data_IF_958485954054
#
_entry.id   IF_958485954054
#
_cell.length_a   1.000
_cell.length_b   1.000
_cell.length_c   1.000
_cell.angle_alpha   90.00
_cell.angle_beta   90.00
_cell.angle_gamma   90.00
#
_symmetry.space_group_name_H-M   'P 1'
#
loop_
_entity.id
_entity.type
_entity.pdbx_description
1 polymer ?
#
# COMPACT_ATOMS: atom_id res chain seq x y z
N UNK A 1 -16.20 35.69 -41.89
CA UNK A 1 -17.14 34.90 -41.89
C UNK A 1 -16.55 33.51 -41.68
N UNK A 2 -17.23 32.88 -41.07
CA UNK A 2 -16.84 31.15 -40.68
C UNK A 2 -16.88 30.45 -41.83
N UNK A 3 -16.03 29.33 -41.57
CA UNK A 3 -16.30 28.40 -42.19
C UNK A 3 -15.02 27.06 -41.53
N UNK A 4 -15.80 25.76 -41.17
CA UNK A 4 -15.13 25.04 -40.34
C UNK A 4 -14.85 23.55 -41.58
N UNK A 5 -14.23 23.30 -41.51
CA UNK A 5 -13.99 21.79 -42.06
C UNK A 5 -13.19 20.63 -41.04
N UNK A 6 -14.27 19.27 -41.31
CA UNK A 6 -14.46 18.22 -40.31
C UNK A 6 -13.63 17.14 -40.90
N UNK A 7 -12.87 16.56 -40.19
CA UNK A 7 -12.00 15.27 -41.15
C UNK A 7 -13.06 13.90 -40.09
N UNK A 8 -13.60 13.25 -40.75
CA UNK A 8 -13.71 11.72 -40.30
C UNK A 8 -12.37 10.71 -40.41
N UNK A 9 -12.32 9.73 -39.32
CA UNK A 9 -11.73 8.38 -39.50
C UNK A 9 -12.34 7.36 -40.63
N UNK A 10 -11.80 6.81 -41.01
CA UNK A 10 -12.28 5.45 -41.47
C UNK A 10 -11.09 4.35 -41.52
N UNK A 11 -11.15 3.30 -41.14
CA UNK A 11 -10.52 2.00 -41.10
C UNK A 11 -9.88 1.32 -42.24
N UNK A 12 -8.84 1.05 -42.08
CA UNK A 12 -8.20 -0.46 -43.05
C UNK A 12 -7.47 -1.56 -42.74
N UNK A 13 -7.48 -2.16 -42.31
CA UNK A 13 -6.45 -3.17 -42.81
C UNK A 13 -5.48 -3.80 -43.51
N UNK A 14 -4.03 -3.62 -43.54
CA UNK A 14 -3.31 -5.26 -44.76
C UNK A 14 -1.91 -5.40 -43.95
N UNK A 15 -2.17 -6.95 -44.07
CA UNK A 15 -1.18 -7.31 -43.82
C UNK A 15 -0.02 -7.22 -44.77
N UNK A 16 1.51 -7.32 -44.15
CA UNK A 16 2.63 -8.20 -45.27
C UNK A 16 3.56 -8.66 -44.00
N UNK A 17 4.20 -9.65 -44.57
CA UNK A 17 5.08 -10.57 -44.13
C UNK A 17 6.28 -10.16 -44.67
N UNK A 18 7.63 -10.15 -43.59
CA UNK A 18 8.83 -10.21 -43.68
C UNK A 18 9.31 -11.32 -42.92
N UNK A 19 10.85 -12.27 -43.28
CA UNK A 19 11.49 -13.42 -42.87
C UNK A 19 11.95 -12.86 -41.58
N UNK A 20 12.07 -14.51 -40.74
CA UNK A 20 13.27 -14.41 -39.36
C UNK A 20 14.92 -14.54 -40.43
N UNK A 21 15.73 -14.10 -39.51
CA UNK A 21 17.14 -14.25 -39.53
C UNK A 21 17.58 -14.44 -38.11
N UNK A 22 18.10 -15.63 -37.71
CA UNK A 22 18.44 -16.15 -36.15
C UNK A 22 20.18 -15.17 -35.69
N UNK A 23 19.80 -14.62 -34.77
CA UNK A 23 21.33 -14.48 -34.04
C UNK A 23 20.83 -14.13 -32.43
N UNK A 24 21.76 -15.54 -31.18
CA UNK A 24 21.37 -15.26 -29.77
C UNK A 24 21.67 -14.33 -29.25
N UNK A 25 21.91 -13.90 -27.45
CA UNK A 25 20.36 -14.56 -27.29
C UNK A 25 19.82 -13.38 -26.18
N UNK A 26 18.11 -12.87 -26.44
CA UNK A 26 18.00 -12.67 -25.40
C UNK A 26 16.88 -13.52 -24.67
N UNK A 27 17.49 -14.27 -23.99
CA UNK A 27 16.96 -14.92 -23.24
C UNK A 27 16.30 -14.43 -22.10
N UNK A 28 15.36 -14.32 -21.35
CA UNK A 28 14.82 -13.89 -19.70
C UNK A 28 13.67 -12.94 -19.78
N UNK A 29 12.63 -12.71 -20.52
CA UNK A 29 11.93 -11.58 -20.10
C UNK A 29 10.41 -12.12 -20.74
N UNK A 30 9.99 -13.56 -20.83
CA UNK A 30 8.83 -13.95 -21.29
C UNK A 30 8.03 -15.23 -20.63
N UNK A 31 8.13 -15.21 -19.44
CA UNK A 31 7.55 -16.17 -18.38
C UNK A 31 6.67 -16.02 -17.35
N UNK A 32 6.62 -14.74 -17.44
CA UNK A 32 6.26 -13.89 -15.79
C UNK A 32 4.41 -13.58 -16.24
N UNK A 33 4.46 -13.32 -17.31
CA UNK A 33 3.21 -12.16 -18.13
C UNK A 33 1.24 -13.07 -17.69
N UNK A 34 0.86 -14.36 -17.28
CA UNK A 34 -0.10 -15.30 -17.16
C UNK A 34 0.10 -16.06 -15.76
N UNK A 35 -0.79 -14.90 -14.99
CA UNK A 35 -1.51 -15.31 -13.48
C UNK A 35 -2.50 -15.81 -14.23
N UNK A 36 -2.79 -17.10 -14.00
CA UNK A 36 -4.50 -17.86 -14.57
C UNK A 36 -5.77 -16.93 -14.08
N UNK A 37 -6.78 -17.08 -14.29
CA UNK A 37 -7.96 -17.09 -14.63
C UNK A 37 -8.19 -17.61 -13.29
N UNK A 38 -9.10 -16.61 -12.12
CA UNK A 38 -9.41 -17.19 -10.50
C UNK A 38 -10.24 -18.53 -10.95
N UNK A 39 -10.31 -19.69 -10.86
CA UNK A 39 -10.88 -20.35 -10.53
C UNK A 39 -11.88 -20.83 -8.91
N UNK A 40 -12.82 -21.06 -8.80
CA UNK A 40 -13.32 -20.99 -7.19
C UNK A 40 -13.50 -22.86 -6.99
N UNK A 41 -12.62 -23.56 -6.04
CA UNK A 41 -12.60 -25.03 -5.70
C UNK A 41 -13.20 -25.15 -4.75
N UNK A 42 -14.48 -25.63 -4.90
CA UNK A 42 -15.73 -25.89 -3.83
C UNK A 42 -15.49 -27.69 -2.70
N UNK A 43 -13.71 -27.39 -2.56
CA UNK A 43 -14.18 -28.51 -1.57
C UNK A 43 -12.91 -27.93 -0.23
N UNK A 44 -13.56 -27.30 0.95
CA UNK A 44 -12.78 -27.00 2.10
C UNK A 44 -13.25 -28.08 3.04
N UNK A 45 -12.34 -28.89 3.73
CA UNK A 45 -12.40 -29.97 4.44
C UNK A 45 -12.75 -29.06 5.75
N UNK A 46 -13.48 -29.77 7.09
CA UNK A 46 -14.15 -29.57 8.17
C UNK A 46 -13.77 -28.41 9.23
N UNK A 47 -14.55 -27.93 9.51
CA UNK A 47 -14.51 -26.38 10.92
C UNK A 47 -14.33 -27.02 11.78
N UNK A 48 -13.08 -26.16 12.74
CA UNK A 48 -13.30 -26.18 13.83
C UNK A 48 -13.71 -25.14 14.99
N UNK A 49 -14.53 -24.83 15.32
CA UNK A 49 -15.73 -24.03 15.83
C UNK A 49 -15.41 -22.69 16.97
N UNK A 50 -14.07 -22.65 17.29
CA UNK A 50 -14.30 -21.58 18.33
C UNK A 50 -12.93 -20.31 18.02
N UNK A 51 -13.48 -19.38 17.25
CA UNK A 51 -12.12 -18.61 16.68
C UNK A 51 -12.87 -17.38 15.76
N UNK A 52 -12.99 -16.39 17.04
CA UNK A 52 -13.68 -15.39 16.87
C UNK A 52 -11.96 -14.35 16.86
N UNK A 53 -11.78 -14.38 15.12
CA UNK A 53 -10.95 -13.06 14.70
C UNK A 53 -11.51 -11.58 13.84
N UNK A 54 -10.66 -10.68 14.19
CA UNK A 54 -11.58 -9.01 13.97
C UNK A 54 -11.64 -8.25 12.84
N UNK A 55 -11.84 -7.05 13.38
CA UNK A 55 -12.76 -6.36 11.67
C UNK A 55 -11.69 -5.20 11.50
N UNK A 56 -10.67 -5.28 12.62
CA UNK A 56 -9.22 -4.20 12.55
C UNK A 56 -10.13 -3.16 13.55
N UNK A 57 -10.80 -3.15 14.22
CA UNK A 57 -11.26 -1.94 15.07
C UNK A 57 -10.51 -2.14 16.70
N UNK A 58 -10.53 -1.38 17.37
CA UNK A 58 -10.23 -1.10 18.58
C UNK A 58 -10.97 -2.61 19.50
N UNK A 59 -11.91 -2.59 19.45
CA UNK A 59 -12.80 -4.00 20.06
C UNK A 59 -12.49 -4.89 19.89
N UNK A 60 -11.59 -5.28 18.36
CA UNK A 60 -12.10 -6.18 17.42
C UNK A 60 -10.50 -6.20 16.50
N UNK A 61 -9.17 -6.47 17.06
CA UNK A 61 -8.34 -5.86 16.01
C UNK A 61 -7.51 -7.08 15.57
N UNK A 62 -6.82 -6.54 14.25
CA UNK A 62 -6.74 -7.72 13.22
C UNK A 62 -5.78 -8.85 14.41
N UNK A 63 -5.40 -9.84 14.53
CA UNK A 63 -4.18 -10.48 15.09
C UNK A 63 -3.14 -11.02 13.96
N UNK A 64 -2.49 -10.28 13.58
CA UNK A 64 -1.90 -10.20 12.00
C UNK A 64 -0.63 -11.15 12.17
N UNK A 65 0.19 -11.35 13.36
CA UNK A 65 1.05 -12.18 13.45
C UNK A 65 1.68 -12.45 14.45
N UNK A 66 1.41 -13.94 14.69
CA UNK A 66 2.36 -14.75 15.74
C UNK A 66 2.99 -15.69 14.64
N UNK A 67 4.49 -15.19 14.70
CA UNK A 67 5.54 -15.98 14.22
C UNK A 67 5.17 -17.90 14.34
N UNK A 68 5.04 -18.83 13.22
CA UNK A 68 4.62 -20.30 13.67
C UNK A 68 5.14 -20.48 14.86
N UNK A 69 6.84 -20.28 14.71
CA UNK A 69 7.75 -20.25 16.29
C UNK A 69 7.83 -19.91 17.09
N UNK A 70 7.09 -18.80 17.34
CA UNK A 70 6.32 -18.47 18.66
C UNK A 70 4.60 -19.02 19.16
N UNK A 71 4.64 -19.78 18.89
CA UNK A 71 3.16 -21.06 18.95
C UNK A 71 3.53 -21.60 20.05
N UNK A 72 2.88 -21.55 20.96
CA UNK A 72 3.53 -22.36 22.57
C UNK A 72 4.71 -21.39 23.25
N UNK A 73 5.42 -20.88 22.74
CA UNK A 73 6.06 -19.67 23.72
C UNK A 73 5.41 -18.95 24.34
N UNK A 74 5.82 -18.96 26.14
CA UNK A 74 5.93 -18.04 27.38
C UNK A 74 6.62 -16.69 26.77
N UNK A 75 5.71 -15.45 27.26
CA UNK A 75 6.71 -14.04 27.01
C UNK A 75 6.88 -12.93 25.92
N UNK A 76 6.14 -13.78 25.18
CA UNK A 76 5.76 -12.90 23.69
C UNK A 76 5.37 -11.20 23.78
N UNK A 77 6.26 -10.75 23.26
CA UNK A 77 6.26 -8.87 23.36
C UNK A 77 5.10 -8.66 22.16
N UNK A 78 4.01 -7.90 22.25
CA UNK A 78 3.01 -7.00 21.43
C UNK A 78 3.31 -5.85 21.10
N UNK A 79 2.79 -5.44 20.08
CA UNK A 79 3.11 -3.76 19.54
C UNK A 79 1.66 -3.91 19.02
N UNK A 80 0.63 -2.59 19.58
CA UNK A 80 -0.49 -2.46 18.93
C UNK A 80 -0.14 -1.36 18.22
N UNK A 81 -0.31 -1.72 17.17
CA UNK A 81 -0.34 -0.67 15.71
C UNK A 81 -1.63 -0.08 15.57
N UNK A 82 -1.86 1.11 15.22
CA UNK A 82 -2.82 2.05 14.50
C UNK A 82 -3.09 2.75 13.24
N UNK A 83 -3.46 1.95 12.41
CA UNK A 83 -3.06 2.38 11.04
C UNK A 83 -3.86 2.41 10.39
N UNK A 84 -3.61 3.91 9.65
CA UNK A 84 -4.68 4.86 8.80
C UNK A 84 -4.12 5.41 7.71
N UNK A 85 -4.56 5.70 6.61
CA UNK A 85 -4.44 6.93 5.52
C UNK A 85 -5.52 7.62 4.48
N UNK A 86 -5.17 8.57 4.05
CA UNK A 86 -6.31 9.44 3.24
C UNK A 86 -6.79 10.17 3.93
N UNK A 87 -6.56 10.39 5.24
CA UNK A 87 -7.62 11.50 5.90
C UNK A 87 -7.70 12.90 5.29
N UNK A 88 -6.94 13.27 4.63
CA UNK A 88 -7.52 14.73 3.49
C UNK A 88 -7.59 15.60 4.22
N UNK A 89 -7.27 16.17 5.01
CA UNK A 89 -7.36 17.51 6.61
C UNK A 89 -8.18 16.84 7.29
N UNK A 90 -9.19 15.49 7.41
CA UNK A 90 -10.37 15.09 8.09
C UNK A 90 -9.37 14.19 9.69
N UNK A 91 -8.31 14.19 9.93
CA UNK A 91 -8.16 13.39 10.85
C UNK A 91 -9.17 13.91 12.25
N UNK A 92 -9.17 14.86 12.60
CA UNK A 92 -9.60 15.86 13.57
C UNK A 92 -11.28 14.81 13.85
N UNK A 93 -11.75 14.55 13.05
CA UNK A 93 -13.22 13.94 12.92
C UNK A 93 -13.55 12.53 13.15
N UNK A 94 -11.88 11.85 13.60
CA UNK A 94 -11.39 10.19 13.62
C UNK A 94 -11.33 10.09 14.92
N UNK A 95 -11.94 9.32 15.60
CA UNK A 95 -11.53 8.61 16.89
C UNK A 95 -10.67 7.95 16.81
N UNK A 96 -9.06 8.59 17.24
CA UNK A 96 -8.00 7.39 16.65
C UNK A 96 -8.05 6.72 17.98
N UNK A 97 -8.00 4.75 18.14
CA UNK A 97 -7.74 4.14 19.58
C UNK A 97 -6.38 4.48 20.15
N UNK A 98 -6.18 3.72 21.29
CA UNK A 98 -4.84 3.93 21.78
C UNK A 98 -4.35 2.76 21.05
N UNK A 99 -3.10 3.03 21.19
CA UNK A 99 -1.67 1.79 20.72
C UNK A 99 -0.67 2.54 20.99
N UNK A 100 0.34 1.00 20.80
CA UNK A 100 2.00 1.88 20.94
C UNK A 100 2.46 2.47 19.48
N UNK A 101 1.86 2.35 18.42
CA UNK A 101 2.66 2.83 17.32
C UNK A 101 1.24 3.49 16.59
N UNK A 102 1.54 4.22 16.17
CA UNK A 102 0.60 5.23 14.84
C UNK A 102 0.98 4.98 13.40
N UNK A 103 0.45 4.91 12.62
CA UNK A 103 1.06 4.63 11.26
C UNK A 103 -0.25 5.46 10.45
N UNK A 104 0.55 6.32 9.50
CA UNK A 104 -0.22 6.94 8.52
C UNK A 104 0.32 6.70 6.69
N UNK A 105 -0.37 6.19 6.43
CA UNK A 105 0.37 5.24 4.67
C UNK A 105 0.09 6.77 4.14
N UNK A 106 0.07 8.28 3.94
CA UNK A 106 -0.20 9.15 2.93
C UNK A 106 -1.12 9.78 3.00
N UNK A 107 -0.86 11.04 2.18
CA UNK A 107 -2.60 12.19 1.79
C UNK A 107 -2.97 12.58 3.49
N UNK A 108 -2.25 12.07 4.03
CA UNK A 108 -3.07 13.35 5.50
C UNK A 108 -3.80 14.65 4.66
N UNK A 109 -3.27 15.11 3.80
CA UNK A 109 -3.83 16.66 2.91
C UNK A 109 -4.52 16.10 2.56
N UNK A 110 -5.63 17.52 1.77
CA UNK A 110 -6.10 17.20 0.62
C UNK A 110 -5.55 17.96 -0.91
N UNK A 111 -5.28 17.52 -1.74
CA UNK A 111 -4.86 18.31 -2.99
C UNK A 111 -5.01 19.62 -2.92
N UNK A 112 -4.13 20.42 -3.37
CA UNK A 112 -3.85 22.11 -3.11
C UNK A 112 -3.70 22.40 -1.68
N UNK A 113 -3.01 21.80 -1.12
CA UNK A 113 -3.30 22.30 0.27
C UNK A 113 -1.98 23.17 0.66
N UNK A 114 -1.73 23.92 1.31
CA UNK A 114 -0.47 24.74 1.70
C UNK A 114 0.24 23.59 2.88
N UNK A 115 1.54 23.82 3.10
CA UNK A 115 2.35 23.40 4.20
C UNK A 115 1.56 23.74 4.99
N UNK A 116 0.90 24.82 5.81
CA UNK A 116 0.13 25.18 6.72
C UNK A 116 -0.76 23.66 7.27
N UNK A 117 -1.29 23.42 6.42
CA UNK A 117 -2.14 21.86 6.55
C UNK A 117 -1.31 20.33 6.81
N UNK A 118 -0.20 20.45 6.72
CA UNK A 118 0.60 19.57 7.08
C UNK A 118 1.15 19.54 8.89
N UNK A 119 1.63 20.97 8.77
CA UNK A 119 2.21 21.25 10.07
C UNK A 119 0.98 21.27 11.74
N UNK A 120 -0.86 21.30 10.83
CA UNK A 120 -1.63 21.54 11.78
C UNK A 120 -1.86 20.05 11.96
N UNK A 121 -2.00 18.74 10.86
CA UNK A 121 -1.33 17.41 10.82
C UNK A 121 -0.49 17.07 11.79
N UNK A 122 0.75 17.76 12.31
CA UNK A 122 1.91 17.29 12.81
C UNK A 122 1.95 18.05 14.41
N UNK A 123 1.04 18.42 14.13
CA UNK A 123 0.23 19.36 15.83
C UNK A 123 -0.82 18.22 16.40
N UNK A 124 -2.05 17.97 15.52
CA UNK A 124 -2.32 16.72 15.59
C UNK A 124 -2.00 15.31 16.08
N UNK A 125 -0.92 14.49 15.35
CA UNK A 125 -0.97 13.62 15.85
C UNK A 125 0.55 13.49 16.67
N UNK A 126 1.12 14.71 16.86
CA UNK A 126 2.01 14.56 18.10
C UNK A 126 1.38 14.59 19.38
N UNK A 127 0.43 14.94 19.66
CA UNK A 127 -0.62 14.96 20.76
C UNK A 127 -1.44 13.67 21.01
N UNK A 128 -1.22 12.82 20.01
CA UNK A 128 -1.62 11.65 20.23
C UNK A 128 -0.88 10.74 21.50
N UNK A 129 -1.11 10.23 22.15
CA UNK A 129 -0.86 9.05 23.24
C UNK A 129 0.23 8.15 22.70
N UNK A 130 0.52 7.81 21.54
CA UNK A 130 1.04 7.06 20.67
C UNK A 130 2.57 6.74 21.42
N UNK A 131 3.40 5.64 21.85
CA UNK A 131 4.78 6.03 21.84
C UNK A 131 5.35 6.73 20.47
N UNK A 132 4.91 5.99 19.50
CA UNK A 132 5.58 5.93 18.21
C UNK A 132 4.59 6.53 17.34
N UNK A 133 5.05 7.10 16.49
CA UNK A 133 4.48 8.00 15.37
C UNK A 133 5.30 7.47 13.93
N UNK A 134 4.40 7.10 12.63
CA UNK A 134 5.22 6.91 11.61
C UNK A 134 4.29 7.67 10.47
N UNK A 135 4.84 8.17 9.65
CA UNK A 135 4.33 8.88 8.68
C UNK A 135 5.08 8.53 7.32
N UNK A 136 4.33 8.16 5.87
CA UNK A 136 4.85 7.99 4.83
C UNK A 136 4.11 9.58 3.89
N UNK A 137 4.83 10.13 3.43
CA UNK A 137 3.95 10.94 2.00
C UNK A 137 2.94 10.18 0.77
N UNK A 138 1.55 10.83 0.48
CA UNK A 138 1.28 11.10 -0.42
C UNK A 138 1.51 11.77 -1.78
N UNK A 139 0.46 11.21 -2.78
CA UNK A 139 0.10 12.34 -3.93
C UNK A 139 -0.15 13.62 -3.63
N UNK A 140 -0.89 13.96 -2.91
CA UNK A 140 -1.29 15.28 -2.25
C UNK A 140 -0.99 15.63 -1.50
N UNK A 141 0.64 15.11 -0.92
CA UNK A 141 1.62 16.01 0.49
C UNK A 141 2.75 16.76 -0.27
N UNK A 142 2.59 17.73 -1.68
CA UNK A 142 3.19 18.37 -2.35
C UNK A 142 4.10 19.53 -1.39
N UNK A 143 3.67 19.56 -0.71
CA UNK A 143 4.62 20.71 0.72
C UNK A 143 5.65 19.93 1.28
N UNK A 144 5.43 18.13 1.16
CA UNK A 144 6.68 17.55 1.43
C UNK A 144 7.76 17.41 0.56
N UNK A 145 8.09 18.10 -0.88
CA UNK A 145 8.71 18.08 -1.95
C UNK A 145 9.42 16.97 -1.92
N UNK A 146 9.98 15.65 -3.03
CA UNK A 146 10.82 14.80 -2.83
C UNK A 146 12.51 15.44 -3.27
N UNK A 147 12.17 16.85 -3.90
CA UNK A 147 13.44 18.00 -3.97
C UNK A 147 14.09 18.25 -3.17
N UNK A 148 13.56 18.52 -1.88
CA UNK A 148 13.79 18.79 -1.09
C UNK A 148 13.68 18.03 0.50
N UNK A 149 13.71 16.49 0.69
CA UNK A 149 13.48 15.89 1.67
C UNK A 149 13.69 16.62 3.40
N UNK A 150 14.91 16.53 3.52
CA UNK A 150 15.33 17.39 4.62
C UNK A 150 14.91 18.40 5.26
N UNK A 151 13.86 18.91 4.64
CA UNK A 151 12.86 20.31 4.87
C UNK A 151 11.66 19.55 5.50
N UNK A 152 11.32 18.55 4.30
CA UNK A 152 9.71 17.59 4.88
C UNK A 152 10.10 17.36 5.71
N UNK A 153 11.40 16.40 6.48
CA UNK A 153 11.32 16.17 7.89
C UNK A 153 11.65 17.02 8.99
N UNK A 154 11.92 18.12 8.81
CA UNK A 154 12.00 18.69 9.90
C UNK A 154 10.53 19.25 10.26
N UNK A 155 9.52 19.64 9.42
CA UNK A 155 8.48 20.00 9.24
C UNK A 155 7.53 18.85 10.46
N UNK A 156 8.04 18.11 9.71
CA UNK A 156 7.14 16.34 10.73
C UNK A 156 8.00 16.20 11.98
N UNK A 157 7.45 17.38 12.77
CA UNK A 157 8.85 17.25 14.53
C UNK A 157 8.45 15.58 14.88
N UNK A 158 7.02 15.80 15.36
CA UNK A 158 6.39 15.01 16.07
C UNK A 158 6.10 13.79 15.85
N UNK A 159 6.80 13.13 14.87
CA UNK A 159 6.60 11.79 14.05
C UNK A 159 8.21 11.58 13.38
N UNK A 160 8.36 10.09 13.24
CA UNK A 160 9.03 9.29 12.83
C UNK A 160 8.69 9.23 10.64
N UNK A 161 9.27 10.44 10.27
CA UNK A 161 8.97 10.85 8.82
C UNK A 161 9.40 9.72 7.64
N UNK A 162 9.67 8.64 7.09
CA UNK A 162 9.95 7.52 5.93
C UNK A 162 9.72 8.23 4.52
N UNK A 163 11.33 7.85 4.17
CA UNK A 163 10.81 8.11 2.76
C UNK A 163 12.15 7.07 2.08
N UNK A 164 12.33 6.35 1.26
CA UNK A 164 13.02 5.34 0.91
C UNK A 164 13.94 5.17 2.38
N UNK A 165 13.24 4.65 3.47
CA UNK A 165 14.12 4.55 4.69
C UNK A 165 13.49 3.60 5.33
N UNK A 166 14.08 3.08 6.86
CA UNK A 166 13.83 2.05 7.59
C UNK A 166 14.24 2.91 8.99
N UNK A 167 13.08 2.09 9.67
CA UNK A 167 13.19 2.33 11.31
C UNK A 167 13.23 0.76 12.28
N UNK A 168 13.58 0.89 12.80
CA UNK A 168 13.12 -0.04 14.05
C UNK A 168 12.02 0.35 15.72
N UNK A 169 11.44 -0.60 15.47
CA UNK A 169 10.41 -0.28 16.77
C UNK A 169 9.92 -1.40 17.66
N UNK A 170 11.17 -1.61 18.34
CA UNK A 170 11.39 -2.22 19.40
C UNK A 170 11.80 -3.20 19.03
N UNK A 171 12.46 -3.61 18.09
CA UNK A 171 12.87 -4.84 17.50
C UNK A 171 11.90 -5.21 15.86
N UNK A 172 10.81 -4.28 15.79
CA UNK A 172 10.33 -4.83 14.11
C UNK A 172 10.31 -3.72 13.36
N UNK A 173 11.63 -4.16 12.49
CA UNK A 173 11.62 -3.54 11.38
C UNK A 173 10.58 -3.07 9.93
N UNK A 174 10.61 -1.59 10.53
CA UNK A 174 9.32 -0.75 9.23
C UNK A 174 9.88 -0.53 7.89
N UNK A 175 9.77 -0.80 7.06
CA UNK A 175 10.50 0.45 5.97
C UNK A 175 9.26 1.05 5.10
N UNK A 176 9.59 2.05 4.91
CA UNK A 176 8.15 2.94 4.17
C UNK A 176 8.76 4.05 2.94
N UNK A 177 7.77 4.02 1.68
CA UNK A 177 8.26 4.62 0.66
C UNK A 177 6.75 5.45 0.17
N UNK A 178 6.82 6.92 -0.23
CA UNK A 178 5.79 7.42 -0.65
C UNK A 178 5.38 7.44 -1.99
N UNK A 179 6.38 6.55 -2.93
CA UNK A 179 6.37 7.01 -4.09
C UNK A 179 4.94 5.90 -5.03
N UNK A 180 4.47 6.17 -6.11
CA UNK A 180 3.40 5.56 -7.29
C UNK A 180 4.00 5.69 -8.67
N UNK A 181 3.83 5.15 -9.38
CA UNK A 181 3.98 5.09 -10.67
C UNK A 181 3.16 6.37 -11.73
N UNK A 182 3.66 7.27 -11.94
CA UNK A 182 2.83 8.72 -12.07
C UNK A 182 1.71 8.38 -13.57
N UNK A 183 0.48 9.13 -12.84
CA UNK A 183 -0.59 9.09 -13.88
C UNK A 183 -0.56 10.09 -15.29
N UNK A 184 0.34 10.48 -15.69
CA UNK A 184 0.72 11.16 -17.05
C UNK A 184 0.16 12.77 -16.66
N UNK A 185 -0.15 13.07 -17.98
CA UNK A 185 -0.19 14.97 -17.83
C UNK A 185 -1.66 15.31 -17.31
N UNK A 186 -1.95 14.59 -17.10
CA UNK A 186 -3.64 14.96 -16.76
C UNK A 186 -3.74 15.28 -15.19
N UNK A 187 -2.79 15.10 -14.43
CA UNK A 187 -2.02 15.31 -13.02
C UNK A 187 -1.43 16.09 -12.91
N UNK A 188 -0.73 17.28 -13.10
CA UNK A 188 0.15 17.95 -12.99
C UNK A 188 0.81 18.48 -12.31
N UNK A 189 0.08 18.21 -10.89
CA UNK A 189 0.40 18.47 -9.43
C UNK A 189 0.51 17.41 -8.47
N UNK A 190 0.92 16.67 -9.07
CA UNK A 190 1.13 15.70 -8.19
C UNK A 190 2.56 15.17 -7.16
N UNK A 191 2.63 14.79 -5.82
CA UNK A 191 3.52 14.16 -4.67
C UNK A 191 4.06 13.04 -5.05
N UNK A 192 4.84 12.81 -5.42
CA UNK A 192 5.56 10.97 -5.68
C UNK A 192 5.16 10.43 -6.56
N UNK A 193 5.01 11.08 -7.81
CA UNK A 193 4.83 10.54 -8.83
C UNK A 193 6.56 10.06 -9.36
N UNK A 194 6.39 9.05 -10.01
CA UNK A 194 7.40 8.20 -10.41
C UNK A 194 7.44 7.82 -11.89
N UNK A 195 8.39 7.49 -12.94
CA UNK A 195 8.42 7.06 -14.05
C UNK A 195 8.33 5.37 -14.17
N UNK A 196 6.70 5.00 -14.34
CA UNK A 196 6.60 3.79 -14.16
C UNK A 196 7.90 2.80 -14.76
N UNK A 197 8.69 3.13 -15.94
CA UNK A 197 9.93 2.26 -16.53
C UNK A 197 10.81 2.51 -15.66
N UNK A 198 11.21 3.38 -14.44
CA UNK A 198 11.93 3.43 -13.74
C UNK A 198 11.82 2.91 -12.47
N UNK A 199 10.81 3.32 -11.74
CA UNK A 199 10.23 2.79 -9.90
C UNK A 199 10.93 1.50 -9.98
N UNK A 200 10.95 0.55 -10.58
CA UNK A 200 11.49 -0.28 -9.92
C UNK A 200 12.73 -0.32 -9.32
N UNK A 201 13.44 -0.26 -10.54
CA UNK A 201 14.99 0.01 -10.06
C UNK A 201 15.35 1.01 -8.88
N UNK A 202 14.94 2.34 -9.28
CA UNK A 202 15.06 3.18 -8.53
C UNK A 202 14.65 3.60 -7.27
N UNK A 203 13.66 2.63 -7.10
CA UNK A 203 12.80 3.01 -5.50
C UNK A 203 12.67 1.25 -5.62
N UNK A 204 12.04 0.65 -5.58
CA UNK A 204 11.35 -0.90 -4.84
C UNK A 204 12.44 -1.49 -4.71
N UNK A 205 13.61 -1.77 -5.84
CA UNK A 205 14.77 -2.77 -5.95
C UNK A 205 15.40 -1.62 -4.41
N UNK A 206 15.48 -0.92 -3.68
CA UNK A 206 16.40 -0.52 -2.82
C UNK A 206 15.54 -1.19 -1.33
N UNK A 207 14.47 -1.94 -1.72
CA UNK A 207 13.57 -1.95 -0.43
C UNK A 207 14.51 -3.41 0.41
N UNK A 208 14.77 -3.25 1.61
CA UNK A 208 15.37 -4.54 1.69
C UNK A 208 14.70 -5.52 2.33
N UNK A 209 15.22 -6.87 2.02
CA UNK A 209 13.94 -7.90 2.29
C UNK A 209 14.07 -8.56 3.47
N UNK A 210 13.14 -9.45 4.16
CA UNK A 210 12.67 -10.06 5.09
C UNK A 210 12.61 -8.80 6.20
N UNK A 211 11.92 -7.72 5.87
CA UNK A 211 11.53 -6.29 6.49
C UNK A 211 10.57 -7.38 6.85
N UNK A 212 9.93 -6.48 8.64
CA UNK A 212 8.53 -6.94 9.36
C UNK A 212 7.28 -6.03 8.59
N UNK A 213 7.49 -5.25 8.36
CA UNK A 213 6.06 -4.06 7.83
C UNK A 213 6.71 -2.66 6.60
N UNK A 214 5.85 -3.16 5.63
CA UNK A 214 6.11 -2.37 4.70
C UNK A 214 4.94 -1.70 4.33
N UNK A 215 5.23 -0.26 4.05
CA UNK A 215 4.26 0.96 3.91
C UNK A 215 4.74 1.48 2.86
N UNK A 216 3.58 1.64 1.76
CA UNK A 216 3.31 2.29 0.44
C UNK A 216 2.31 3.50 0.45
N UNK A 217 2.33 4.18 -0.17
CA UNK A 217 1.09 5.19 -0.63
C UNK A 217 -0.08 4.58 -1.07
N UNK A 218 1.01 3.78 -2.94
CA UNK A 218 -0.12 3.44 -3.40
C UNK A 218 -0.07 1.87 -3.44
N UNK A 219 -1.43 1.04 -3.99
CA UNK A 219 -1.52 -0.35 -3.63
C UNK A 219 -0.08 -1.26 -4.55
N UNK A 220 0.02 -2.08 -4.32
CA UNK A 220 0.71 -3.09 -5.43
C UNK A 220 -0.01 -3.68 -6.08
N UNK A 221 -0.17 -3.95 -7.46
CA UNK A 221 -0.75 -4.51 -9.06
C UNK A 221 -2.00 -5.73 -8.15
N UNK A 222 -3.10 -5.37 -8.56
CA UNK A 222 -4.25 -6.76 -8.77
C UNK A 222 -4.46 -6.66 -7.10
N UNK A 223 -4.19 -6.07 -5.80
CA UNK A 223 -4.13 -6.12 -4.45
C UNK A 223 -5.07 -4.58 -4.29
N UNK A 224 -6.30 -5.16 -4.06
CA UNK A 224 -7.15 -3.58 -3.78
C UNK A 224 -7.13 -2.58 -4.11
N UNK A 225 -7.17 -2.44 -5.73
CA UNK A 225 -6.49 -1.47 -6.33
C UNK A 225 -7.42 -1.11 -7.62
N UNK A 226 -8.43 -1.26 -7.49
CA UNK A 226 -9.96 -1.42 -8.78
C UNK A 226 -9.89 0.06 -8.89
N UNK A 227 -10.04 0.91 -10.01
CA UNK A 227 -10.62 2.58 -10.36
C UNK A 227 -12.17 2.31 -10.13
N UNK A 228 -12.86 3.82 -9.44
CA UNK A 228 -14.16 2.79 -9.37
C UNK A 228 -15.09 3.06 -10.04
N UNK A 229 -14.61 4.31 -11.73
CA UNK A 229 -15.07 4.05 -12.58
C UNK A 229 -14.76 3.79 -13.96
N UNK A 230 -13.81 3.14 -13.96
CA UNK A 230 -13.13 1.98 -15.21
C UNK A 230 -12.94 0.73 -14.48
N UNK A 231 -12.63 0.31 -13.59
CA UNK A 231 -12.98 -1.03 -13.24
C UNK A 231 -11.75 -1.57 -13.55
N UNK A 232 -10.71 -0.62 -14.02
CA UNK A 232 -9.35 -1.32 -14.07
C UNK A 232 -8.64 -0.83 -12.88
N UNK A 233 -7.34 -1.89 -12.81
CA UNK A 233 -6.29 -2.02 -12.11
C UNK A 233 -5.46 -0.59 -12.28
N UNK A 234 -5.11 -0.16 -11.13
CA UNK A 234 -4.06 1.34 -10.74
C UNK A 234 -3.26 0.59 -10.12
N UNK A 235 -2.55 -0.12 -9.21
CA UNK A 235 -1.55 -0.51 -8.47
C UNK A 235 -0.62 -0.83 -9.41
N UNK A 236 0.74 -0.97 -8.67
CA UNK A 236 1.99 -0.95 -9.39
C UNK A 236 2.53 -2.33 -9.54
N UNK A 237 2.94 -3.20 -10.70
CA UNK A 237 2.94 -4.61 -11.12
C UNK A 237 4.52 -4.71 -10.80
N UNK A 238 5.34 -3.68 -10.57
CA UNK A 238 6.37 -3.72 -10.19
C UNK A 238 7.17 -4.05 -8.62
N UNK A 239 5.97 -3.32 -7.95
CA UNK A 239 5.70 -3.38 -6.49
C UNK A 239 5.01 -4.83 -6.06
N UNK A 240 3.93 -5.24 -6.70
CA UNK A 240 3.89 -6.61 -5.98
C UNK A 240 5.22 -7.74 -6.73
N UNK A 241 5.60 -7.55 -7.81
CA UNK A 241 6.51 -8.65 -8.16
C UNK A 241 7.41 -8.57 -7.10
N UNK A 242 8.08 -7.38 -6.33
CA UNK A 242 9.06 -7.29 -5.76
C UNK A 242 8.86 -7.70 -4.11
N UNK A 243 7.25 -6.99 -3.89
CA UNK A 243 6.81 -7.32 -2.31
C UNK A 243 6.87 -9.19 -2.59
N UNK A 244 6.54 -9.59 -3.68
CA UNK A 244 6.21 -11.23 -3.54
C UNK A 244 6.96 -12.66 -3.23
N UNK A 245 7.89 -11.18 -4.73
CA UNK A 245 9.03 -12.27 -5.13
C UNK A 245 10.89 -12.36 -3.97
N UNK A 246 10.71 -10.85 -3.47
CA UNK A 246 12.33 -10.47 -2.75
C UNK A 246 11.78 -9.98 -1.45
N UNK A 247 11.07 -9.12 -1.17
CA UNK A 247 10.65 -8.21 0.12
C UNK A 247 10.07 -9.27 1.03
N UNK A 248 8.89 -9.98 1.15
CA UNK A 248 8.46 -10.63 1.48
C UNK A 248 7.75 -10.27 2.86
N UNK A 249 7.61 -8.56 3.24
CA UNK A 249 7.27 -8.01 4.27
C UNK A 249 5.40 -9.12 4.74
N UNK A 250 5.77 -9.04 6.13
CA UNK A 250 4.88 -9.79 6.90
C UNK A 250 3.54 -9.26 6.78
N UNK A 251 3.71 -7.56 6.41
CA UNK A 251 2.26 -7.10 6.44
C UNK A 251 3.04 -5.55 5.78
N UNK A 252 2.15 -5.49 4.77
CA UNK A 252 2.06 -4.55 3.47
C UNK A 252 0.77 -3.17 3.99
N UNK A 253 0.92 -2.24 4.43
CA UNK A 253 0.33 -1.24 4.75
C UNK A 253 0.29 -0.56 3.44
N UNK A 254 -1.07 0.24 3.01
CA UNK A 254 -1.11 1.12 1.87
C UNK A 254 -2.51 2.32 1.83
N UNK A 255 -2.46 3.41 1.11
CA UNK A 255 -3.66 3.44 0.64
C UNK A 255 -4.14 4.00 -0.12
N UNK A 256 -4.50 5.31 -0.46
CA UNK A 256 -4.96 5.88 -2.30
C UNK A 256 -6.37 5.25 -2.94
N UNK A 257 -6.56 4.30 -2.80
CA UNK A 257 -7.80 4.03 -3.09
C UNK A 257 -8.57 3.48 -2.41
N UNK A 258 -9.54 4.75 -2.19
CA UNK A 258 -10.58 4.72 -1.53
C UNK A 258 -11.58 3.94 -1.17
N UNK A 259 -12.33 3.05 -2.35
CA UNK A 259 -12.68 2.57 -2.82
C UNK A 259 -12.51 0.92 -2.60
N UNK A 260 -11.51 0.75 -1.66
CA UNK A 260 -10.66 -0.56 -2.12
C UNK A 260 -10.26 -1.35 -0.99
N UNK A 261 -10.39 -0.48 0.74
CA UNK A 261 -10.05 -0.42 1.75
C UNK A 261 -10.32 -1.86 2.40
N UNK A 262 -9.82 -2.24 3.09
CA UNK A 262 -9.87 -3.63 3.71
C UNK A 262 -8.78 -4.55 3.32
N UNK A 263 -8.65 -5.54 4.11
CA UNK A 263 -7.77 -6.63 3.90
C UNK A 263 -6.97 -7.62 2.78
N UNK A 264 -6.15 -8.14 2.60
CA UNK A 264 -5.88 -9.61 1.72
C UNK A 264 -5.07 -10.16 2.12
N UNK A 265 -4.89 -11.40 1.52
CA UNK A 265 -3.97 -12.33 2.44
C UNK A 265 -3.60 -12.71 1.43
N UNK A 266 -2.17 -12.66 0.64
CA UNK A 266 -1.29 -13.36 -0.36
C UNK A 266 -0.64 -14.86 0.68
N UNK A 267 -0.82 -16.06 -0.17
CA UNK A 267 -1.05 -17.47 0.12
C UNK A 267 0.56 -17.47 -0.77
N UNK A 268 1.42 -17.90 0.02
CA UNK A 268 2.69 -18.28 -0.39
C UNK A 268 2.65 -19.47 -1.30
N UNK A 269 2.04 -20.61 -0.68
CA UNK A 269 1.91 -21.85 -0.81
C UNK A 269 1.46 -22.08 -2.38
N UNK A 270 0.49 -21.00 -3.21
CA UNK A 270 -0.20 -21.32 -4.45
C UNK A 270 -0.57 -19.66 -5.19
N UNK A 271 0.67 -18.87 -4.24
CA UNK A 271 0.64 -17.82 -4.97
C UNK A 271 -1.18 -16.78 -5.33
N UNK A 272 -2.00 -17.52 -4.71
CA UNK A 272 -3.26 -16.66 -4.12
C UNK A 272 -3.39 -15.61 -3.60
N UNK A 273 -4.22 -14.29 -4.35
CA UNK A 273 -4.45 -13.58 -2.98
C UNK A 273 -6.13 -13.69 -2.80
N UNK A 274 -6.10 -14.15 -1.30
CA UNK A 274 -7.46 -14.25 -0.66
C UNK A 274 -8.08 -12.59 -0.62
N UNK A 275 -9.61 -12.34 -0.46
CA UNK A 275 -10.33 -10.95 -0.30
C UNK A 275 -10.98 -11.65 1.01
N UNK A 276 -10.92 -11.05 2.00
CA UNK A 276 -11.81 -11.01 2.81
C UNK A 276 -11.62 -10.48 4.49
N UNK A 277 -11.98 -10.54 6.14
CA UNK A 277 -11.84 -9.56 6.96
C UNK A 277 -11.61 -10.31 8.02
N UNK A 278 -10.93 -11.76 7.32
CA UNK A 278 -10.30 -12.78 8.64
C UNK A 278 -9.87 -13.96 7.99
N UNK A 279 -8.21 -13.81 8.52
CA UNK A 279 -6.96 -14.58 7.75
C UNK A 279 -6.17 -15.16 8.81
N UNK A 280 -5.94 -16.49 8.64
CA UNK A 280 -4.42 -16.91 8.77
C UNK A 280 -3.32 -17.39 8.59
N UNK A 281 -2.66 -16.17 8.36
CA UNK A 281 -1.36 -16.02 7.46
C UNK A 281 -0.21 -17.62 8.14
N UNK A 282 0.07 -17.82 7.24
CA UNK A 282 1.35 -19.02 7.52
C UNK A 282 2.32 -18.07 7.58
N UNK A 283 3.56 -19.25 8.19
CA UNK A 283 5.09 -18.50 7.21
C UNK A 283 5.44 -18.21 6.25
N UNK A 284 5.70 -16.74 5.68
CA UNK A 284 5.83 -16.12 4.75
C UNK A 284 4.16 -15.84 3.50
N UNK A 285 3.43 -16.04 4.12
CA UNK A 285 2.27 -15.39 3.34
C UNK A 285 2.62 -13.89 3.86
N UNK A 286 1.72 -13.01 2.92
CA UNK A 286 1.84 -11.44 2.97
C UNK A 286 0.09 -10.92 3.41
N UNK A 287 0.00 -10.04 4.37
CA UNK A 287 -0.75 -9.42 4.54
C UNK A 287 -1.05 -8.45 4.19
N UNK A 288 -2.05 -7.79 2.97
CA UNK A 288 -1.78 -7.08 2.39
C UNK A 288 -2.75 -5.63 2.80
N UNK A 289 -3.03 -4.70 3.68
CA UNK A 289 -4.17 -4.06 3.85
C UNK A 289 -4.36 -2.57 3.35
N UNK A 290 -4.99 -2.49 2.71
CA UNK A 290 -5.55 -0.50 2.49
C UNK A 290 -6.39 -0.08 3.52
N UNK A 291 -5.84 0.99 4.15
CA UNK A 291 -6.01 1.74 4.92
C UNK A 291 -6.81 3.11 4.50
N UNK A 292 -7.26 3.38 3.84
CA UNK A 292 -7.74 4.51 3.13
C UNK A 292 -9.34 4.52 3.42
N UNK A 293 -9.51 5.82 4.78
CA UNK A 293 -10.58 6.12 5.39
C UNK A 293 -11.97 6.03 4.67
N UNK A 294 -11.59 7.56 3.23
CA UNK A 294 -12.87 7.57 2.40
C UNK A 294 -13.32 6.07 1.81
N UNK A 295 -15.21 6.06 2.36
CA UNK A 295 -15.94 5.26 1.72
C UNK A 295 -17.14 5.63 1.43
N UNK A 296 -17.00 6.67 0.17
CA UNK A 296 -17.86 7.70 -0.58
C UNK A 296 -18.32 8.95 0.75
N UNK A 297 -19.20 8.93 0.97
CA UNK A 297 -19.98 10.36 2.38
C UNK A 297 -19.58 9.68 3.94
N UNK A 298 -18.96 8.90 4.02
CA UNK A 298 -18.42 8.27 5.69
C UNK A 298 -17.13 7.85 5.30
N UNK A 299 -16.31 8.33 6.59
CA UNK A 299 -15.22 8.04 6.93
C UNK A 299 -14.79 6.76 8.08
N UNK A 300 -14.07 5.43 7.58
CA UNK A 300 -13.88 4.15 7.90
C UNK A 300 -13.13 4.66 9.43
N UNK A 301 -12.93 3.56 10.11
CA UNK A 301 -12.20 3.91 11.38
C UNK A 301 -10.41 3.46 11.57
N UNK A 302 -9.83 3.58 11.84
CA UNK A 302 -8.38 3.70 11.93
C UNK A 302 -8.31 1.77 12.16
N UNK A 303 -7.11 1.10 11.41
CA UNK A 303 -7.31 -0.27 11.36
C UNK A 303 -6.18 -0.47 13.21
N UNK A 304 -6.91 -1.26 13.46
CA UNK A 304 -5.60 -1.73 14.63
C UNK A 304 -5.08 -3.46 14.28
N UNK A 305 -3.69 -2.87 14.74
CA UNK A 305 -3.33 -4.57 14.40
C UNK A 305 -2.43 -5.06 15.83
N UNK A 306 -2.74 -6.22 15.56
CA UNK A 306 -1.74 -6.41 16.93
C UNK A 306 -0.40 -7.27 16.50
N UNK A 307 0.45 -6.82 16.80
CA UNK A 307 1.57 -7.61 16.22
C UNK A 307 2.59 -8.19 17.18
N UNK A 308 2.79 -9.59 16.63
CA UNK A 308 3.46 -10.14 18.29
C UNK A 308 4.68 -10.97 17.40
N UNK A 309 5.82 -10.93 18.47
CA UNK A 309 7.14 -11.10 18.23
C UNK A 309 7.98 -11.59 19.41
#
# INVERSE_FOLDING_TARGET
MFKASTYLWCCCLRRCHVQRVRGHPAAALHHLTHFPPYEVDEQVLPFSPTRHYGTGTEDDPFTIYRDPQLIGKDNLKRLRFVCISDTHNQIHKIKIPNGDVFVHCGDAVRWSSAARDILVYNEFVGALPHRHKLFIGGNHCVCLDPKRPEQSQKILSNMIYLQDSMTDIEGVQIYGSPWRPKRGIIYPAEAFGYDPARIREEKWSNIPADIDILLTHGPPYSVRDYHPLTDERIGDPALLDEVVTRVRPRIHLFGHMHKCRGASLYKSENNQVLEGDHFQPQSNDILFVNLAIHQGKTLGEPVVIDYYY
#
